data_IF_217125187089
#
_entry.id   IF_217125187089
#
_cell.length_a   1.000
_cell.length_b   1.000
_cell.length_c   1.000
_cell.angle_alpha   90.00
_cell.angle_beta   90.00
_cell.angle_gamma   90.00
#
_symmetry.space_group_name_H-M   'P 1'
#
loop_
_entity.id
_entity.type
_entity.pdbx_description
1 polymer ?
2 polymer ?
3 non-polymer ?
4 non-polymer ?
5 water ?
#
# COMPACT_ATOMS: atom_id res chain seq x y z
N UNK A 11 -24.44 10.74 3.69
CA UNK A 11 -25.14 9.55 3.12
C UNK A 11 -24.18 8.43 2.67
N UNK A 12 -24.75 7.27 2.45
CA UNK A 12 -24.04 6.04 2.26
C UNK A 12 -23.61 5.93 0.76
N UNK A 13 -22.37 6.32 0.43
CA UNK A 13 -21.88 6.39 -0.96
C UNK A 13 -20.98 5.18 -1.28
N UNK A 14 -20.96 4.72 -2.54
CA UNK A 14 -19.91 3.77 -2.90
C UNK A 14 -18.71 4.57 -3.42
N UNK A 15 -17.58 4.56 -2.71
CA UNK A 15 -16.56 5.52 -3.12
C UNK A 15 -15.57 4.80 -4.02
N UNK A 16 -14.90 5.54 -4.87
CA UNK A 16 -13.79 4.92 -5.67
C UNK A 16 -12.48 4.69 -4.90
N UNK A 17 -11.64 3.78 -5.43
CA UNK A 17 -10.28 3.61 -4.93
C UNK A 17 -9.25 4.14 -5.87
N UNK A 18 -8.38 4.98 -5.32
CA UNK A 18 -7.36 5.61 -6.07
C UNK A 18 -6.00 5.48 -5.38
N UNK A 19 -5.03 5.05 -6.14
CA UNK A 19 -3.65 5.08 -5.65
C UNK A 19 -2.86 6.04 -6.48
N UNK A 20 -2.38 7.10 -5.80
CA UNK A 20 -1.42 7.96 -6.36
C UNK A 20 -0.02 7.33 -6.32
N UNK A 21 0.25 6.38 -7.19
CA UNK A 21 1.53 5.72 -7.15
C UNK A 21 2.63 6.52 -7.75
N UNK A 22 3.87 6.20 -7.38
CA UNK A 22 5.02 6.91 -7.92
C UNK A 22 5.32 6.52 -9.38
N UNK A 23 4.90 5.34 -9.80
CA UNK A 23 5.11 4.86 -11.16
C UNK A 23 3.77 4.96 -12.02
N UNK A 24 2.60 4.71 -11.41
CA UNK A 24 1.32 4.63 -12.03
C UNK A 24 0.24 5.16 -11.11
N UNK A 25 -0.72 5.88 -11.74
CA UNK A 25 -1.85 6.43 -11.00
C UNK A 25 -2.93 5.48 -11.38
N UNK A 26 -3.60 4.89 -10.38
CA UNK A 26 -4.47 3.75 -10.62
C UNK A 26 -5.82 3.95 -9.94
N UNK A 27 -6.88 3.55 -10.63
CA UNK A 27 -8.27 3.83 -10.18
C UNK A 27 -9.09 2.58 -10.33
N UNK A 28 -9.91 2.27 -9.33
CA UNK A 28 -10.73 1.06 -9.37
C UNK A 28 -12.13 1.45 -8.87
N UNK A 29 -13.15 0.94 -9.56
CA UNK A 29 -14.52 1.18 -9.14
C UNK A 29 -15.11 -0.14 -8.85
N UNK A 30 -15.75 -0.24 -7.69
CA UNK A 30 -16.41 -1.46 -7.31
C UNK A 30 -17.80 -1.06 -6.87
N UNK A 31 -18.75 -1.98 -6.95
CA UNK A 31 -20.07 -1.68 -6.43
C UNK A 31 -20.96 -2.92 -6.37
N UNK A 32 -22.12 -2.80 -5.70
CA UNK A 32 -22.96 -3.98 -5.44
C UNK A 32 -22.74 -4.61 -4.06
N UNK A 33 -23.66 -5.52 -3.69
CA UNK A 33 -23.90 -5.92 -2.26
C UNK A 33 -23.05 -7.10 -1.77
N UNK A 34 -22.81 -8.08 -2.74
CA UNK A 34 -21.51 -8.71 -2.93
C UNK A 34 -20.77 -7.81 -3.98
N UNK A 35 -19.55 -7.35 -3.67
CA UNK A 35 -18.93 -6.32 -4.51
C UNK A 35 -18.43 -6.86 -5.88
N UNK A 36 -18.58 -6.07 -6.94
CA UNK A 36 -18.19 -6.51 -8.29
C UNK A 36 -17.39 -5.43 -8.92
N UNK A 37 -16.34 -5.80 -9.62
CA UNK A 37 -15.56 -4.87 -10.36
C UNK A 37 -16.39 -4.20 -11.49
N UNK A 38 -16.36 -2.88 -11.56
CA UNK A 38 -17.12 -2.12 -12.57
C UNK A 38 -16.20 -1.47 -13.61
N UNK A 39 -14.98 -1.10 -13.20
CA UNK A 39 -14.13 -0.30 -14.06
C UNK A 39 -12.74 -0.17 -13.36
N UNK A 40 -11.70 -0.04 -14.15
CA UNK A 40 -10.34 0.27 -13.65
C UNK A 40 -9.56 1.09 -14.68
N UNK A 41 -8.52 1.83 -14.28
CA UNK A 41 -7.72 2.58 -15.26
C UNK A 41 -6.38 2.86 -14.60
N UNK A 42 -5.33 2.99 -15.40
CA UNK A 42 -3.98 3.24 -14.96
C UNK A 42 -3.32 4.19 -15.90
N UNK A 43 -2.63 5.19 -15.36
CA UNK A 43 -1.83 6.06 -16.17
C UNK A 43 -0.42 6.19 -15.56
N UNK A 44 0.64 6.23 -16.40
CA UNK A 44 1.95 6.49 -15.82
C UNK A 44 2.03 7.85 -15.11
N UNK A 45 2.69 7.93 -13.95
CA UNK A 45 2.74 9.20 -13.24
C UNK A 45 3.76 10.08 -13.90
N UNK A 46 3.36 11.30 -14.25
CA UNK A 46 4.31 12.27 -14.83
C UNK A 46 5.32 12.70 -13.80
N UNK A 47 6.59 12.78 -14.19
CA UNK A 47 7.67 13.17 -13.32
C UNK A 47 7.48 14.55 -12.71
N UNK A 48 7.96 14.78 -11.49
CA UNK A 48 7.86 16.08 -10.86
C UNK A 48 6.53 16.22 -10.14
N UNK A 49 5.53 15.36 -10.40
CA UNK A 49 4.22 15.58 -9.68
C UNK A 49 4.31 15.24 -8.17
N UNK A 50 5.02 14.15 -7.84
CA UNK A 50 5.22 13.71 -6.44
C UNK A 50 6.70 13.81 -6.18
N UNK A 52 9.20 12.78 -2.83
CA UNK A 52 9.48 12.28 -1.46
C UNK A 52 8.21 12.26 -0.65
N UNK A 53 7.16 11.66 -1.22
CA UNK A 53 5.92 11.52 -0.50
C UNK A 53 4.99 12.69 -0.49
N UNK A 55 2.82 15.76 -2.68
CA UNK A 55 2.41 16.22 -3.97
C UNK A 55 2.93 17.63 -4.26
N UNK A 56 3.98 17.72 -5.06
CA UNK A 56 4.58 19.02 -5.40
C UNK A 56 3.77 19.74 -6.49
N UNK A 57 2.99 19.04 -7.30
CA UNK A 57 2.20 19.73 -8.36
C UNK A 57 0.73 19.38 -8.32
N UNK A 58 0.00 19.95 -7.38
CA UNK A 58 -1.35 19.38 -7.17
C UNK A 58 -2.34 19.59 -8.33
N UNK A 59 -2.24 20.72 -9.03
CA UNK A 59 -3.17 20.99 -10.14
C UNK A 59 -2.85 20.01 -11.33
N UNK A 60 -1.58 19.82 -11.66
CA UNK A 60 -1.17 18.83 -12.62
C UNK A 60 -1.59 17.37 -12.27
N UNK A 61 -1.54 17.00 -10.99
CA UNK A 61 -2.10 15.73 -10.51
C UNK A 61 -3.60 15.75 -10.69
N UNK A 62 -4.29 16.82 -10.26
CA UNK A 62 -5.77 16.90 -10.52
C UNK A 62 -6.15 16.54 -12.01
N UNK A 63 -5.34 17.01 -12.99
CA UNK A 63 -5.64 16.83 -14.44
C UNK A 63 -5.39 15.40 -14.76
N UNK A 64 -4.31 14.83 -14.21
CA UNK A 64 -4.12 13.38 -14.38
C UNK A 64 -5.20 12.53 -13.82
N UNK A 65 -5.68 12.89 -12.63
CA UNK A 65 -6.75 12.14 -12.04
C UNK A 65 -8.08 12.29 -12.84
N UNK A 66 -8.40 13.51 -13.28
CA UNK A 66 -9.50 13.68 -14.31
C UNK A 66 -9.41 12.72 -15.47
N UNK A 67 -8.22 12.51 -16.07
CA UNK A 67 -8.10 11.50 -17.17
C UNK A 67 -8.54 10.13 -16.74
N UNK A 68 -8.22 9.80 -15.47
CA UNK A 68 -8.54 8.48 -15.01
C UNK A 68 -10.05 8.33 -14.92
N UNK A 69 -10.68 9.35 -14.41
CA UNK A 69 -12.13 9.25 -14.23
C UNK A 69 -12.85 9.14 -15.63
N UNK A 70 -12.34 9.87 -16.60
CA UNK A 70 -12.84 9.80 -18.01
C UNK A 70 -12.59 8.42 -18.60
N UNK A 71 -11.40 7.87 -18.37
CA UNK A 71 -11.09 6.56 -18.90
C UNK A 71 -11.93 5.47 -18.32
N UNK A 72 -12.10 5.51 -16.98
CA UNK A 72 -12.94 4.51 -16.31
C UNK A 72 -14.36 4.68 -16.71
N UNK A 73 -14.77 5.89 -17.10
CA UNK A 73 -16.18 6.21 -17.50
C UNK A 73 -17.13 6.19 -16.31
N UNK A 74 -16.65 6.70 -15.19
CA UNK A 74 -17.40 6.63 -13.99
C UNK A 74 -18.14 7.93 -13.74
N UNK A 75 -19.35 7.82 -13.19
CA UNK A 75 -20.04 8.98 -12.66
C UNK A 75 -19.69 9.31 -11.15
N UNK A 76 -19.01 8.37 -10.48
CA UNK A 76 -18.70 8.51 -9.03
C UNK A 76 -17.74 9.61 -8.78
N UNK A 77 -18.02 10.40 -7.76
CA UNK A 77 -17.10 11.45 -7.35
C UNK A 77 -16.65 11.46 -5.86
N UNK A 78 -16.93 10.39 -5.14
CA UNK A 78 -16.31 10.18 -3.82
C UNK A 78 -15.12 9.23 -3.94
N UNK A 79 -14.10 9.38 -3.09
CA UNK A 79 -12.88 8.55 -3.29
C UNK A 79 -12.19 8.09 -1.96
N UNK A 80 -11.69 6.88 -1.90
CA UNK A 80 -10.68 6.61 -0.93
C UNK A 80 -9.30 6.51 -1.57
N UNK A 81 -8.38 7.30 -1.07
CA UNK A 81 -7.04 7.22 -1.51
C UNK A 81 -6.05 6.97 -0.32
N UNK A 82 -4.76 7.12 -0.57
CA UNK A 82 -3.73 6.69 0.37
C UNK A 82 -2.59 7.64 0.30
N UNK A 83 -1.87 7.84 1.40
CA UNK A 83 -0.64 8.58 1.44
C UNK A 83 0.50 7.72 0.93
N UNK A 84 1.53 8.34 0.40
CA UNK A 84 2.77 7.57 0.08
C UNK A 84 3.39 6.95 1.42
N UNK A 85 3.95 5.73 1.38
CA UNK A 85 4.64 5.19 2.54
C UNK A 85 5.76 6.13 3.06
N UNK A 86 6.31 6.98 2.21
CA UNK A 86 7.38 7.96 2.58
C UNK A 86 6.85 9.16 3.30
N UNK A 87 5.55 9.39 3.20
CA UNK A 87 4.90 10.43 4.01
C UNK A 87 4.33 9.98 5.38
N UNK A 88 4.31 8.72 5.71
CA UNK A 88 3.56 8.37 6.92
C UNK A 88 4.50 7.66 7.85
N UNK A 89 4.37 7.91 9.13
CA UNK A 89 5.12 7.10 10.13
C UNK A 89 4.14 6.16 10.70
N UNK A 90 4.46 4.89 10.59
CA UNK A 90 3.63 3.82 11.14
C UNK A 90 4.40 3.14 12.27
N UNK A 91 3.85 3.14 13.48
CA UNK A 91 4.50 2.36 14.58
C UNK A 91 3.53 2.03 15.68
N UNK A 92 3.73 0.86 16.33
CA UNK A 92 2.87 0.50 17.43
C UNK A 92 3.33 1.27 18.72
N UNK A 93 2.43 1.39 19.71
CA UNK A 93 2.56 2.21 20.89
C UNK A 93 1.66 1.53 21.94
N UNK A 94 2.15 1.36 23.18
CA UNK A 94 1.41 0.68 24.26
C UNK A 94 0.67 1.77 24.98
N UNK A 95 -0.61 1.64 25.21
CA UNK A 95 -1.32 2.65 26.04
C UNK A 95 -2.34 1.93 26.90
N UNK A 96 -2.74 2.54 28.03
CA UNK A 96 -3.85 1.93 28.81
C UNK A 96 -5.15 2.29 28.11
N UNK A 97 -6.08 1.35 28.13
CA UNK A 97 -7.43 1.56 27.69
C UNK A 97 -8.08 2.57 28.58
N UNK A 99 -11.64 5.64 28.00
CA UNK A 99 -12.58 6.19 27.04
C UNK A 99 -11.83 6.71 25.83
N UNK A 100 -12.57 6.83 24.71
CA UNK A 100 -11.94 7.10 23.39
C UNK A 100 -11.33 8.46 23.27
N UNK A 101 -12.02 9.51 23.73
CA UNK A 101 -11.46 10.86 23.68
C UNK A 101 -10.14 10.94 24.56
N UNK A 102 -10.10 10.16 25.65
CA UNK A 102 -8.97 10.18 26.59
C UNK A 102 -7.75 9.46 25.97
N UNK A 104 -7.11 9.23 22.80
CA UNK A 104 -6.58 10.07 21.76
C UNK A 104 -5.53 10.97 22.30
N UNK A 105 -5.86 11.63 23.39
CA UNK A 105 -4.87 12.51 23.98
C UNK A 105 -3.61 11.73 24.44
N UNK A 106 -3.79 10.49 24.93
CA UNK A 106 -2.67 9.66 25.45
C UNK A 106 -1.75 9.30 24.28
N UNK A 107 -2.36 8.76 23.19
CA UNK A 107 -1.67 8.56 21.90
C UNK A 107 -0.97 9.77 21.40
N UNK A 108 -1.67 10.86 21.22
CA UNK A 108 -0.96 12.05 20.78
C UNK A 108 0.23 12.34 21.72
N UNK A 109 0.00 12.28 23.04
CA UNK A 109 1.09 12.49 23.98
C UNK A 109 2.25 11.52 23.76
N UNK A 110 1.99 10.21 23.68
CA UNK A 110 3.04 9.29 23.45
C UNK A 110 3.68 9.43 22.06
N UNK A 111 2.89 9.85 21.08
CA UNK A 111 3.41 9.82 19.71
C UNK A 111 4.38 10.92 19.56
N UNK A 112 4.16 11.99 20.30
CA UNK A 112 5.03 13.16 20.29
C UNK A 112 6.56 12.87 20.25
N UNK A 113 7.01 11.89 21.04
CA UNK A 113 8.41 11.53 21.17
C UNK A 113 8.99 10.96 19.90
N UNK A 114 8.16 10.23 19.12
CA UNK A 114 8.56 9.51 17.87
C UNK A 114 8.42 10.31 16.57
N UNK A 115 7.97 11.55 16.68
CA UNK A 115 7.62 12.32 15.51
C UNK A 115 8.64 13.43 15.47
N UNK A 116 9.48 13.42 14.42
CA UNK A 116 10.58 14.33 14.21
C UNK A 116 10.14 15.68 13.68
N UNK A 117 8.92 16.09 14.01
CA UNK A 117 8.43 17.47 13.74
C UNK A 117 7.30 17.83 14.66
N UNK A 118 6.97 19.14 14.73
CA UNK A 118 6.02 19.60 15.75
C UNK A 118 4.65 18.95 15.73
N UNK A 119 4.24 18.39 16.85
CA UNK A 119 2.88 17.93 16.97
C UNK A 119 1.96 19.12 16.60
N UNK A 121 1.02 20.43 13.86
CA UNK A 121 1.45 20.16 12.47
C UNK A 121 1.33 18.71 12.00
N UNK A 122 0.80 17.82 12.82
CA UNK A 122 0.77 16.43 12.44
C UNK A 122 -0.70 15.98 12.39
N UNK A 123 -0.99 15.01 11.52
CA UNK A 123 -2.31 14.35 11.52
C UNK A 123 -2.08 12.94 11.97
N UNK A 124 -2.98 12.46 12.81
CA UNK A 124 -2.65 11.29 13.53
C UNK A 124 -3.85 10.42 13.59
N UNK A 125 -3.68 9.13 13.43
CA UNK A 125 -4.78 8.23 13.71
C UNK A 125 -4.22 6.97 14.40
N UNK A 126 -5.06 6.11 14.94
CA UNK A 126 -4.54 4.92 15.49
C UNK A 126 -5.63 3.89 15.51
N UNK A 127 -5.25 2.64 15.66
CA UNK A 127 -6.22 1.59 15.74
C UNK A 127 -5.64 0.48 16.63
N UNK A 128 -6.45 -0.05 17.56
CA UNK A 128 -5.95 -1.08 18.50
C UNK A 128 -5.61 -2.35 17.78
N UNK A 129 -4.47 -2.95 18.15
CA UNK A 129 -4.04 -4.16 17.47
C UNK A 129 -4.83 -5.37 17.92
N UNK A 130 -5.57 -5.20 19.00
CA UNK A 130 -6.39 -6.25 19.62
C UNK A 130 -7.71 -5.56 19.98
N UNK A 131 -8.82 -6.31 20.04
CA UNK A 131 -10.12 -5.66 20.33
C UNK A 131 -10.17 -5.03 21.73
N UNK A 132 -10.55 -3.75 21.81
CA UNK A 132 -10.58 -3.02 23.08
C UNK A 132 -11.58 -3.64 24.06
N UNK A 133 -12.66 -4.23 23.52
CA UNK A 133 -13.71 -4.79 24.40
C UNK A 133 -13.24 -6.03 25.18
N UNK A 134 -12.11 -6.58 24.78
CA UNK A 134 -11.62 -7.78 25.42
C UNK A 134 -10.73 -7.44 26.61
N UNK A 135 -10.50 -6.16 26.88
CA UNK A 135 -9.69 -5.75 28.07
C UNK A 135 -10.40 -4.70 28.92
N UNK A 136 -9.96 -4.56 30.19
CA UNK A 136 -10.60 -3.61 31.13
C UNK A 136 -9.96 -2.26 30.97
N UNK A 137 -10.64 -1.20 31.41
CA UNK A 137 -10.01 0.09 31.70
C UNK A 137 -8.64 -0.08 32.39
N UNK A 138 -7.66 0.72 31.98
CA UNK A 138 -6.33 0.72 32.57
C UNK A 138 -5.38 -0.38 32.16
N UNK A 139 -5.86 -1.48 31.62
CA UNK A 139 -4.92 -2.45 31.07
C UNK A 139 -4.23 -1.90 29.80
N UNK A 140 -3.00 -2.39 29.55
CA UNK A 140 -2.20 -1.95 28.42
C UNK A 140 -2.69 -2.59 27.10
N UNK A 141 -2.86 -1.78 26.07
CA UNK A 141 -3.13 -2.36 24.68
C UNK A 141 -2.13 -1.79 23.69
N UNK A 142 -1.66 -2.61 22.75
CA UNK A 142 -0.87 -2.08 21.63
C UNK A 142 -1.88 -1.46 20.63
N UNK A 143 -1.69 -0.19 20.29
CA UNK A 143 -2.31 0.46 19.11
C UNK A 143 -1.28 0.76 17.97
N UNK A 145 -0.23 3.35 15.36
CA UNK A 145 -0.39 4.73 15.20
C UNK A 145 0.10 5.09 13.78
N UNK A 146 -0.61 5.99 13.08
CA UNK A 146 -0.14 6.50 11.84
C UNK A 146 0.05 7.98 11.94
N UNK A 147 1.13 8.55 11.47
CA UNK A 147 1.20 9.99 11.51
C UNK A 147 1.76 10.56 10.23
N UNK A 148 1.27 11.74 9.84
CA UNK A 148 1.68 12.38 8.58
C UNK A 148 1.79 13.87 8.78
N UNK A 149 2.71 14.56 8.11
CA UNK A 149 2.73 16.05 8.09
C UNK A 149 1.42 16.61 7.50
N UNK A 150 0.88 17.67 8.08
CA UNK A 150 -0.38 18.27 7.63
C UNK A 150 -0.23 18.72 6.16
N UNK A 151 0.99 19.07 5.79
CA UNK A 151 1.34 19.43 4.45
C UNK A 151 1.22 18.26 3.45
N UNK A 152 1.58 17.05 3.88
CA UNK A 152 1.46 15.92 3.01
C UNK A 152 -0.04 15.72 2.77
N UNK A 153 -0.85 15.67 3.82
CA UNK A 153 -2.28 15.58 3.67
C UNK A 153 -2.86 16.70 2.77
N UNK A 154 -2.43 17.94 2.98
CA UNK A 154 -2.97 19.09 2.24
C UNK A 154 -2.70 18.99 0.68
N UNK A 155 -1.49 18.63 0.27
CA UNK A 155 -1.16 18.35 -1.15
C UNK A 155 -2.17 17.37 -1.79
N UNK A 156 -2.58 16.35 -1.04
CA UNK A 156 -3.46 15.35 -1.59
C UNK A 156 -4.87 15.84 -1.65
N UNK A 157 -5.36 16.47 -0.59
CA UNK A 157 -6.72 17.02 -0.63
C UNK A 157 -6.91 18.10 -1.74
N UNK A 158 -5.85 18.82 -2.04
CA UNK A 158 -5.86 19.91 -3.02
C UNK A 158 -5.88 19.31 -4.44
N UNK A 159 -5.09 18.27 -4.63
CA UNK A 159 -5.19 17.44 -5.80
C UNK A 159 -6.61 16.87 -6.06
N UNK A 160 -7.25 16.29 -5.05
CA UNK A 160 -8.58 15.73 -5.13
C UNK A 160 -9.65 16.82 -5.40
N UNK A 161 -9.50 17.95 -4.75
CA UNK A 161 -10.39 19.05 -4.98
C UNK A 161 -10.33 19.52 -6.43
N UNK A 162 -9.15 19.66 -7.01
CA UNK A 162 -9.05 20.07 -8.40
C UNK A 162 -9.70 19.06 -9.36
N UNK A 163 -9.75 17.79 -8.96
CA UNK A 163 -10.24 16.74 -9.78
C UNK A 163 -11.76 16.60 -9.63
N UNK A 164 -12.37 17.38 -8.71
CA UNK A 164 -13.83 17.27 -8.45
C UNK A 164 -14.20 16.07 -7.57
N UNK A 165 -13.23 15.51 -6.86
CA UNK A 165 -13.47 14.38 -6.01
C UNK A 165 -13.60 14.75 -4.46
N UNK A 166 -14.43 14.02 -3.73
CA UNK A 166 -14.59 14.25 -2.29
C UNK A 166 -14.00 13.04 -1.53
N UNK A 167 -12.95 13.24 -0.73
CA UNK A 167 -12.41 12.04 -0.04
C UNK A 167 -13.23 11.68 1.16
N UNK A 168 -13.57 10.40 1.35
CA UNK A 168 -14.18 9.84 2.51
C UNK A 168 -13.15 9.14 3.52
N UNK A 169 -12.00 8.66 3.02
CA UNK A 169 -10.94 8.01 3.82
C UNK A 169 -9.62 8.27 3.13
N UNK A 170 -8.62 8.60 3.91
CA UNK A 170 -7.22 8.64 3.49
C UNK A 170 -6.50 7.48 4.24
N UNK A 171 -6.31 6.39 3.54
CA UNK A 171 -5.86 5.17 4.11
C UNK A 171 -4.31 5.03 4.05
N UNK A 172 -3.70 3.92 4.42
CA UNK A 172 -2.20 3.74 4.30
C UNK A 172 -1.99 2.48 3.56
N UNK A 173 -1.09 2.50 2.58
CA UNK A 173 -0.95 1.43 1.62
C UNK A 173 -0.65 0.06 2.15
N UNK A 174 0.19 -0.06 3.23
CA UNK A 174 0.52 -1.47 3.64
C UNK A 174 -0.72 -2.13 4.19
N UNK A 175 -1.63 -1.39 4.80
CA UNK A 175 -2.85 -2.08 5.20
C UNK A 175 -3.91 -2.18 4.04
N UNK A 176 -4.11 -1.09 3.27
CA UNK A 176 -5.17 -1.11 2.17
C UNK A 176 -4.87 -2.25 1.25
N UNK A 177 -3.56 -2.50 0.95
CA UNK A 177 -3.14 -3.68 0.11
C UNK A 177 -3.57 -5.05 0.60
N UNK A 178 -3.92 -5.11 1.88
CA UNK A 178 -4.34 -6.31 2.53
C UNK A 178 -5.85 -6.58 2.38
N UNK A 179 -6.67 -5.54 2.23
CA UNK A 179 -8.17 -5.74 2.13
C UNK A 179 -8.61 -6.81 1.14
N UNK A 180 -7.96 -6.92 -0.03
CA UNK A 180 -8.43 -7.99 -0.94
C UNK A 180 -7.97 -9.36 -0.51
N UNK A 181 -6.97 -9.42 0.40
CA UNK A 181 -6.53 -10.71 0.93
C UNK A 181 -7.22 -11.06 2.23
N UNK A 182 -7.95 -10.14 2.80
CA UNK A 182 -8.34 -10.45 4.18
C UNK A 182 -9.19 -11.65 4.47
N UNK A 183 -10.16 -11.92 3.62
CA UNK A 183 -10.96 -13.13 3.82
C UNK A 183 -10.06 -14.34 3.77
N UNK A 184 -9.15 -14.43 2.81
CA UNK A 184 -8.21 -15.56 2.77
C UNK A 184 -7.21 -15.71 3.96
N UNK A 185 -6.74 -14.60 4.50
CA UNK A 185 -5.90 -14.60 5.67
C UNK A 185 -6.75 -15.01 6.91
N UNK A 186 -8.01 -14.58 7.01
CA UNK A 186 -8.89 -15.02 8.13
C UNK A 186 -9.14 -16.53 8.08
N UNK A 187 -9.07 -17.16 6.92
CA UNK A 187 -9.21 -18.61 6.92
C UNK A 187 -8.18 -19.28 7.84
N UNK A 188 -6.99 -18.70 8.02
CA UNK A 188 -5.97 -19.36 8.87
C UNK A 188 -5.63 -18.45 10.06
N UNK A 189 -6.50 -18.42 11.07
CA UNK A 189 -6.36 -17.38 12.11
C UNK A 189 -5.12 -17.48 12.95
N UNK A 190 -4.46 -18.63 12.94
CA UNK A 190 -3.30 -18.79 13.80
C UNK A 190 -2.02 -18.85 12.96
N UNK A 191 -2.15 -18.82 11.64
CA UNK A 191 -0.94 -18.87 10.79
C UNK A 191 -0.24 -17.51 10.65
N UNK A 192 1.11 -17.51 10.73
CA UNK A 192 1.92 -16.30 10.61
C UNK A 192 2.26 -16.11 9.14
N UNK A 193 1.85 -14.96 8.57
CA UNK A 193 1.96 -14.67 7.15
C UNK A 193 2.79 -13.39 7.03
N UNK A 194 3.52 -13.29 5.93
CA UNK A 194 4.23 -12.12 5.57
C UNK A 194 3.61 -11.53 4.25
N UNK A 195 3.45 -10.22 4.09
CA UNK A 195 2.95 -9.69 2.82
C UNK A 195 3.90 -8.58 2.49
N UNK A 196 4.53 -8.72 1.35
CA UNK A 196 5.45 -7.72 0.82
C UNK A 196 4.82 -6.93 -0.36
N UNK A 197 4.89 -5.62 -0.29
CA UNK A 197 4.44 -4.82 -1.47
C UNK A 197 5.65 -4.13 -1.96
N UNK A 198 6.26 -4.60 -3.03
CA UNK A 198 7.41 -3.89 -3.60
C UNK A 198 6.89 -2.86 -4.64
N UNK A 199 7.02 -1.59 -4.31
CA UNK A 199 6.48 -0.55 -5.11
C UNK A 199 7.58 0.05 -5.98
N UNK A 200 7.39 1.29 -6.37
CA UNK A 200 8.36 1.94 -7.24
C UNK A 200 9.13 2.87 -6.33
N UNK A 201 8.53 3.24 -5.21
CA UNK A 201 9.15 4.22 -4.29
C UNK A 201 9.50 3.55 -2.90
N UNK A 202 8.91 2.43 -2.54
CA UNK A 202 9.20 1.82 -1.24
C UNK A 202 8.79 0.42 -1.31
N UNK A 203 9.26 -0.37 -0.34
CA UNK A 203 8.77 -1.74 -0.16
C UNK A 203 8.22 -1.80 1.24
N UNK A 204 6.99 -2.27 1.41
CA UNK A 204 6.54 -2.49 2.79
C UNK A 204 6.53 -3.96 3.10
N UNK A 205 6.66 -4.28 4.37
CA UNK A 205 6.48 -5.63 4.82
C UNK A 205 5.41 -5.65 5.91
N UNK A 206 4.42 -6.50 5.85
CA UNK A 206 3.56 -6.59 6.99
C UNK A 206 3.46 -8.02 7.49
N UNK A 207 3.56 -8.14 8.80
CA UNK A 207 3.61 -9.53 9.37
C UNK A 207 2.32 -9.66 10.09
N UNK A 208 1.62 -10.74 9.83
CA UNK A 208 0.32 -10.93 10.42
C UNK A 208 0.23 -12.31 11.07
N UNK A 209 -0.77 -12.45 11.95
CA UNK A 209 -1.28 -13.75 12.30
C UNK A 209 -2.74 -13.80 11.88
N UNK A 210 -3.13 -14.74 11.03
CA UNK A 210 -4.43 -14.62 10.37
C UNK A 210 -4.53 -13.27 9.66
N UNK A 211 -5.65 -12.58 9.89
CA UNK A 211 -5.85 -11.24 9.39
C UNK A 211 -5.53 -10.13 10.40
N UNK A 212 -4.71 -10.43 11.39
CA UNK A 212 -4.37 -9.33 12.35
C UNK A 212 -2.94 -8.93 12.16
N UNK A 213 -2.66 -7.66 11.78
CA UNK A 213 -1.28 -7.26 11.67
C UNK A 213 -0.54 -7.37 13.00
N UNK A 214 0.71 -7.80 12.91
CA UNK A 214 1.58 -7.78 14.04
C UNK A 214 2.65 -6.71 13.93
N UNK A 215 3.15 -6.42 12.72
CA UNK A 215 4.21 -5.44 12.58
C UNK A 215 4.21 -4.97 11.12
N UNK A 216 4.73 -3.77 10.91
CA UNK A 216 4.87 -3.26 9.56
C UNK A 216 6.22 -2.64 9.55
N UNK A 217 6.94 -2.79 8.44
CA UNK A 217 8.18 -2.08 8.20
C UNK A 217 8.22 -1.62 6.75
N UNK A 218 8.78 -0.45 6.55
CA UNK A 218 8.88 0.16 5.26
C UNK A 218 10.34 0.33 4.95
N UNK A 219 10.72 -0.14 3.79
CA UNK A 219 12.08 0.02 3.24
C UNK A 219 12.04 1.01 2.06
N UNK A 220 13.16 1.68 1.96
CA UNK A 220 13.42 2.65 0.97
C UNK A 220 13.68 2.01 -0.41
N UNK A 221 14.14 0.78 -0.41
CA UNK A 221 14.56 0.09 -1.60
C UNK A 221 13.32 -0.46 -2.39
N UNK A 222 13.34 -0.43 -3.73
CA UNK A 222 12.10 -0.61 -4.48
C UNK A 222 12.43 -0.67 -5.95
N UNK A 223 11.39 -0.73 -6.78
CA UNK A 223 11.52 -0.86 -8.22
C UNK A 223 12.40 0.24 -8.80
N UNK A 224 12.29 1.48 -8.37
CA UNK A 224 13.15 2.54 -8.87
C UNK A 224 14.63 2.17 -8.75
N UNK A 225 15.00 1.44 -7.71
CA UNK A 225 16.40 1.19 -7.54
C UNK A 225 16.90 0.27 -8.61
N UNK A 226 16.06 -0.64 -9.07
CA UNK A 226 16.47 -1.55 -10.12
C UNK A 226 16.57 -0.75 -11.42
N UNK A 227 15.58 0.10 -11.69
CA UNK A 227 15.68 0.91 -12.90
C UNK A 227 16.94 1.76 -12.87
N UNK A 228 17.21 2.40 -11.72
CA UNK A 228 18.37 3.28 -11.68
C UNK A 228 19.72 2.57 -11.90
N UNK A 229 19.86 1.32 -11.45
CA UNK A 229 21.06 0.57 -11.70
C UNK A 229 21.22 0.22 -13.21
N UNK A 230 20.14 -0.21 -13.85
CA UNK A 230 20.17 -0.36 -15.33
C UNK A 230 20.48 0.98 -15.97
N UNK A 231 19.75 2.01 -15.62
CA UNK A 231 20.13 3.29 -16.18
C UNK A 231 21.65 3.59 -16.10
N UNK A 232 22.28 3.35 -14.93
CA UNK A 232 23.66 3.77 -14.65
C UNK A 232 24.53 2.90 -15.50
N UNK A 233 24.19 1.63 -15.55
CA UNK A 233 25.07 0.73 -16.15
C UNK A 233 25.11 0.86 -17.70
N UNK A 234 24.13 1.55 -18.26
CA UNK A 234 24.08 1.72 -19.69
C UNK A 234 23.81 3.14 -20.17
N UNK A 235 24.25 4.18 -19.48
CA UNK A 235 23.77 5.58 -19.73
C UNK A 235 22.36 5.65 -20.41
N UNK A 236 21.37 4.92 -19.85
CA UNK A 236 19.96 5.04 -20.34
C UNK A 236 19.13 6.06 -19.59
N UNK A 237 18.14 6.65 -20.30
CA UNK A 237 17.00 7.40 -19.67
C UNK A 237 16.14 6.46 -18.82
N UNK A 238 15.37 7.04 -17.90
CA UNK A 238 14.67 6.24 -16.94
C UNK A 238 13.66 5.34 -17.61
N UNK A 239 12.81 5.93 -18.49
CA UNK A 239 11.80 5.16 -19.25
C UNK A 239 12.38 4.01 -20.01
N UNK A 240 13.49 4.28 -20.71
CA UNK A 240 14.17 3.24 -21.47
C UNK A 240 14.81 2.18 -20.52
N UNK A 241 15.46 2.64 -19.45
CA UNK A 241 16.03 1.63 -18.43
C UNK A 241 14.88 0.79 -17.89
N UNK A 242 13.75 1.47 -17.69
CA UNK A 242 12.56 0.84 -17.13
C UNK A 242 12.00 -0.27 -18.04
N UNK A 243 11.93 0.05 -19.34
CA UNK A 243 11.46 -0.86 -20.39
C UNK A 243 12.39 -2.05 -20.53
N UNK A 244 13.71 -1.74 -20.51
CA UNK A 244 14.73 -2.78 -20.47
C UNK A 244 14.53 -3.70 -19.22
N UNK A 245 14.36 -3.10 -18.04
CA UNK A 245 14.01 -3.91 -16.82
C UNK A 245 12.83 -4.87 -17.07
N UNK A 246 11.72 -4.37 -17.60
CA UNK A 246 10.51 -5.20 -17.88
C UNK A 246 10.70 -6.38 -18.86
N UNK A 247 11.41 -6.13 -19.97
CA UNK A 247 11.50 -7.17 -21.01
C UNK A 247 12.58 -8.16 -20.69
N UNK A 248 13.63 -7.72 -20.03
CA UNK A 248 14.71 -8.67 -19.81
C UNK A 248 14.81 -9.24 -18.40
N UNK A 249 15.09 -8.45 -17.36
CA UNK A 249 14.92 -8.99 -15.95
C UNK A 249 15.95 -9.93 -15.32
N UNK A 275 25.02 -7.22 -19.74
CA UNK A 275 24.05 -8.08 -18.99
C UNK A 275 23.24 -7.36 -17.91
N UNK A 276 21.91 -7.42 -18.09
CA UNK A 276 20.93 -6.94 -17.12
C UNK A 276 21.24 -7.48 -15.72
N UNK A 277 21.40 -8.80 -15.61
CA UNK A 277 21.60 -9.47 -14.33
C UNK A 277 22.73 -8.83 -13.56
N UNK A 278 23.85 -8.67 -14.23
CA UNK A 278 25.02 -8.06 -13.61
C UNK A 278 24.75 -6.63 -13.16
N UNK A 279 23.93 -5.87 -13.90
CA UNK A 279 23.67 -4.51 -13.45
C UNK A 279 22.78 -4.51 -12.18
N UNK A 280 21.86 -5.44 -12.10
CA UNK A 280 20.83 -5.40 -11.03
C UNK A 280 21.26 -6.31 -9.82
N UNK A 281 22.34 -7.10 -9.95
CA UNK A 281 22.79 -8.01 -8.87
C UNK A 281 22.97 -7.30 -7.50
N UNK A 282 23.64 -6.13 -7.49
CA UNK A 282 23.81 -5.50 -6.16
C UNK A 282 22.50 -5.05 -5.55
N UNK A 283 21.52 -4.75 -6.40
CA UNK A 283 20.23 -4.37 -5.91
C UNK A 283 19.58 -5.61 -5.35
N UNK A 284 19.60 -6.72 -6.09
CA UNK A 284 19.08 -7.98 -5.56
C UNK A 284 19.68 -8.34 -4.19
N UNK A 285 21.00 -8.18 -4.08
CA UNK A 285 21.70 -8.57 -2.85
C UNK A 285 21.26 -7.66 -1.74
N UNK A 286 21.19 -6.35 -2.02
CA UNK A 286 20.90 -5.41 -1.01
C UNK A 286 19.43 -5.58 -0.53
N UNK A 287 18.57 -5.91 -1.46
CA UNK A 287 17.14 -6.06 -1.10
C UNK A 287 16.99 -7.32 -0.26
N UNK A 288 17.69 -8.37 -0.68
CA UNK A 288 17.65 -9.59 0.09
C UNK A 288 18.16 -9.34 1.54
N UNK A 289 19.16 -8.48 1.70
CA UNK A 289 19.76 -8.30 3.03
C UNK A 289 18.82 -7.52 3.89
N UNK A 290 18.18 -6.53 3.28
CA UNK A 290 17.30 -5.65 3.98
C UNK A 290 16.07 -6.43 4.41
N UNK A 291 15.64 -7.37 3.60
CA UNK A 291 14.48 -8.16 3.98
C UNK A 291 14.85 -9.21 5.07
N UNK A 292 16.03 -9.82 5.00
CA UNK A 292 16.51 -10.71 6.10
C UNK A 292 16.68 -9.97 7.41
N UNK A 293 17.22 -8.76 7.32
CA UNK A 293 17.35 -7.91 8.47
C UNK A 293 15.94 -7.67 9.10
N UNK A 294 14.95 -7.29 8.27
CA UNK A 294 13.65 -6.92 8.86
C UNK A 294 13.05 -8.15 9.55
N UNK A 295 13.10 -9.28 8.89
CA UNK A 295 12.58 -10.45 9.48
C UNK A 295 13.33 -10.81 10.80
N UNK A 296 14.67 -10.76 10.81
CA UNK A 296 15.41 -10.92 12.06
C UNK A 296 15.01 -9.94 13.14
N UNK A 297 14.78 -8.67 12.81
CA UNK A 297 14.27 -7.78 13.83
C UNK A 297 12.80 -8.08 14.26
N UNK A 298 11.96 -8.57 13.36
CA UNK A 298 10.64 -9.09 13.83
C UNK A 298 10.82 -10.21 14.86
N UNK A 299 11.68 -11.17 14.55
CA UNK A 299 11.81 -12.36 15.38
C UNK A 299 12.41 -11.99 16.75
N UNK A 300 13.28 -10.97 16.78
CA UNK A 300 13.90 -10.55 18.03
C UNK A 300 12.90 -9.85 18.88
N UNK A 301 12.04 -9.02 18.30
CA UNK A 301 11.20 -8.12 19.09
C UNK A 301 9.78 -8.62 19.34
N UNK A 302 9.40 -9.71 18.68
CA UNK A 302 8.08 -10.24 18.88
C UNK A 302 8.16 -11.66 19.44
N UNK A 306 7.26 -15.87 13.31
CA UNK A 306 8.09 -15.93 12.10
C UNK A 306 7.53 -16.74 10.86
N UNK A 307 7.48 -16.10 9.69
CA UNK A 307 6.65 -16.52 8.57
C UNK A 307 6.70 -17.96 8.05
N UNK A 308 5.54 -18.58 8.09
CA UNK A 308 5.28 -19.77 7.32
C UNK A 308 5.26 -19.45 5.78
N UNK A 309 4.13 -18.91 5.30
CA UNK A 309 3.95 -18.54 3.89
C UNK A 309 3.90 -16.96 3.73
N UNK A 310 4.02 -16.48 2.50
CA UNK A 310 3.88 -15.09 2.28
C UNK A 310 3.26 -14.76 0.92
N UNK A 311 2.91 -13.48 0.76
CA UNK A 311 2.45 -12.98 -0.53
C UNK A 311 3.20 -11.80 -1.01
N UNK A 312 3.30 -11.72 -2.34
CA UNK A 312 3.92 -10.61 -3.01
C UNK A 312 2.89 -9.72 -3.70
N UNK A 313 3.04 -8.40 -3.59
CA UNK A 313 2.20 -7.48 -4.35
C UNK A 313 3.17 -6.42 -4.87
N UNK A 314 2.65 -5.55 -5.71
CA UNK A 314 3.31 -4.37 -6.17
C UNK A 314 4.02 -4.77 -7.41
N UNK A 315 4.16 -3.82 -8.33
CA UNK A 315 4.79 -4.18 -9.63
C UNK A 315 6.27 -4.58 -9.50
N UNK A 316 6.99 -4.05 -8.50
CA UNK A 316 8.42 -4.41 -8.33
C UNK A 316 8.51 -5.93 -8.07
N UNK A 317 7.42 -6.58 -7.63
CA UNK A 317 7.46 -8.00 -7.31
C UNK A 317 7.41 -8.83 -8.57
N UNK A 318 7.20 -8.20 -9.73
CA UNK A 318 7.12 -9.01 -10.96
C UNK A 318 8.45 -9.22 -11.71
N UNK A 319 9.51 -8.53 -11.31
CA UNK A 319 10.88 -8.79 -11.82
C UNK A 319 11.06 -10.28 -11.98
N UNK A 320 11.45 -10.74 -13.17
CA UNK A 320 11.37 -12.19 -13.46
C UNK A 320 12.24 -13.03 -12.48
N UNK A 321 11.62 -14.06 -11.96
CA UNK A 321 12.29 -14.95 -10.99
C UNK A 321 12.34 -14.49 -9.52
N UNK A 322 12.15 -13.17 -9.27
CA UNK A 322 12.21 -12.58 -7.88
C UNK A 322 11.57 -13.40 -6.83
N UNK A 323 10.36 -13.87 -7.10
CA UNK A 323 9.63 -14.68 -6.16
C UNK A 323 10.44 -15.93 -5.68
N UNK A 324 11.04 -16.66 -6.63
CA UNK A 324 11.88 -17.83 -6.35
C UNK A 324 13.14 -17.49 -5.54
N UNK A 325 13.81 -16.42 -5.95
CA UNK A 325 14.95 -15.87 -5.24
C UNK A 325 14.59 -15.63 -3.79
N UNK A 326 13.56 -14.84 -3.56
CA UNK A 326 13.14 -14.40 -2.23
C UNK A 326 12.70 -15.62 -1.40
N UNK A 327 12.04 -16.56 -2.06
CA UNK A 327 11.65 -17.83 -1.41
C UNK A 327 12.89 -18.55 -0.89
N UNK A 328 13.87 -18.73 -1.74
CA UNK A 328 15.11 -19.40 -1.39
C UNK A 328 15.92 -18.71 -0.30
N UNK A 329 15.90 -17.40 -0.32
CA UNK A 329 16.85 -16.61 0.38
C UNK A 329 16.32 -16.19 1.74
N UNK A 330 14.99 -16.03 1.85
CA UNK A 330 14.38 -15.69 3.09
C UNK A 330 13.86 -16.91 3.83
N UNK A 331 13.88 -18.08 3.18
CA UNK A 331 13.27 -19.30 3.78
C UNK A 331 11.78 -19.16 4.12
N UNK A 332 11.02 -18.55 3.22
CA UNK A 332 9.61 -18.31 3.44
C UNK A 332 9.02 -18.56 2.06
N UNK A 333 8.04 -19.42 1.92
CA UNK A 333 7.49 -19.61 0.59
C UNK A 333 6.71 -18.33 0.17
N UNK A 334 7.31 -17.48 -0.67
CA UNK A 334 6.65 -16.24 -1.14
C UNK A 334 5.95 -16.39 -2.47
N UNK A 335 4.63 -16.14 -2.51
CA UNK A 335 3.86 -16.28 -3.76
C UNK A 335 3.14 -15.05 -4.29
N UNK A 336 3.13 -14.85 -5.65
CA UNK A 336 2.18 -13.81 -6.12
C UNK A 336 0.77 -14.25 -5.72
N UNK A 337 -0.15 -13.31 -5.73
CA UNK A 337 -1.49 -13.66 -5.37
C UNK A 337 -2.44 -12.71 -6.11
N UNK A 338 -3.61 -13.24 -6.42
CA UNK A 338 -4.54 -12.53 -7.21
C UNK A 338 -5.52 -11.78 -6.34
N UNK A 339 -5.43 -10.45 -6.36
CA UNK A 339 -6.33 -9.73 -5.45
C UNK A 339 -7.76 -9.77 -5.93
N UNK A 340 -7.96 -9.92 -7.24
CA UNK A 340 -9.31 -9.83 -7.81
C UNK A 340 -10.30 -10.83 -7.31
N UNK A 341 -9.83 -11.95 -6.79
CA UNK A 341 -10.70 -12.97 -6.22
C UNK A 341 -11.58 -12.42 -5.12
N UNK A 342 -11.30 -11.20 -4.63
CA UNK A 342 -12.07 -10.63 -3.54
C UNK A 342 -13.39 -10.06 -4.10
N UNK A 343 -13.49 -10.01 -5.43
CA UNK A 343 -14.53 -9.24 -6.05
C UNK A 343 -15.19 -10.05 -7.23
N UNK A 344 -16.51 -9.86 -7.46
CA UNK A 344 -17.16 -10.48 -8.66
C UNK A 344 -16.67 -9.82 -9.93
N UNK A 345 -16.22 -10.65 -10.86
CA UNK A 345 -15.70 -10.18 -12.11
C UNK A 345 -16.48 -10.77 -13.32
N UNK A 346 -17.10 -9.87 -14.08
CA UNK A 346 -17.93 -10.27 -15.23
C UNK A 346 -17.06 -10.58 -16.44
N UNK A 347 -16.95 -11.87 -16.81
CA UNK A 347 -16.11 -12.40 -17.90
C UNK A 347 -16.37 -11.73 -19.25
N UNK A 348 -17.58 -11.20 -19.42
CA UNK A 348 -17.93 -10.45 -20.64
C UNK A 348 -17.35 -9.03 -20.63
N UNK A 349 -17.01 -8.50 -19.45
CA UNK A 349 -16.38 -7.19 -19.43
C UNK A 349 -14.87 -7.21 -19.17
N UNK A 350 -14.35 -8.25 -18.52
CA UNK A 350 -12.93 -8.29 -18.27
C UNK A 350 -12.35 -9.65 -18.57
N UNK A 351 -11.17 -9.64 -19.16
CA UNK A 351 -10.41 -10.84 -19.32
C UNK A 351 -9.67 -11.27 -18.04
N UNK A 352 -9.98 -12.47 -17.53
CA UNK A 352 -9.41 -12.99 -16.29
C UNK A 352 -7.91 -13.05 -16.36
N UNK A 353 -7.44 -13.27 -17.58
CA UNK A 353 -6.02 -13.43 -17.88
C UNK A 353 -5.35 -12.06 -17.74
N UNK A 354 -6.00 -11.02 -18.26
CA UNK A 354 -5.43 -9.68 -18.18
C UNK A 354 -5.47 -9.19 -16.75
N UNK A 355 -6.62 -9.34 -16.07
CA UNK A 355 -6.75 -8.93 -14.66
C UNK A 355 -5.59 -9.48 -13.84
N UNK A 356 -5.39 -10.79 -13.93
CA UNK A 356 -4.34 -11.50 -13.21
C UNK A 356 -2.98 -10.81 -13.43
N UNK A 357 -2.65 -10.48 -14.67
CA UNK A 357 -1.36 -9.93 -14.99
C UNK A 357 -1.13 -8.61 -14.23
N UNK A 358 -2.16 -7.80 -14.05
CA UNK A 358 -1.95 -6.49 -13.46
C UNK A 358 -2.37 -6.49 -11.94
N UNK A 359 -2.68 -7.66 -11.41
CA UNK A 359 -3.15 -7.78 -10.04
C UNK A 359 -2.09 -7.27 -9.02
N UNK A 360 -0.77 -7.53 -9.20
CA UNK A 360 0.21 -7.02 -8.22
C UNK A 360 0.20 -5.47 -8.10
N UNK A 361 0.20 -4.75 -9.22
CA UNK A 361 0.11 -3.27 -9.26
C UNK A 361 -1.21 -2.79 -8.71
N UNK A 362 -2.29 -3.53 -8.92
CA UNK A 362 -3.67 -3.03 -8.56
C UNK A 362 -4.19 -3.45 -7.18
N UNK A 363 -3.40 -4.21 -6.39
CA UNK A 363 -3.91 -4.67 -5.08
C UNK A 363 -4.31 -3.52 -4.23
N UNK A 364 -3.47 -2.50 -4.19
CA UNK A 364 -3.83 -1.36 -3.31
C UNK A 364 -5.09 -0.61 -3.77
N UNK A 365 -5.16 -0.23 -5.05
CA UNK A 365 -6.36 0.52 -5.55
C UNK A 365 -7.56 -0.33 -5.38
N UNK A 366 -7.46 -1.65 -5.62
CA UNK A 366 -8.62 -2.47 -5.32
C UNK A 366 -9.03 -2.44 -3.81
N UNK A 367 -8.02 -2.56 -2.89
CA UNK A 367 -8.33 -2.43 -1.44
C UNK A 367 -8.96 -1.10 -1.14
N UNK A 368 -8.45 -0.04 -1.77
CA UNK A 368 -9.07 1.27 -1.46
C UNK A 368 -10.52 1.31 -1.92
N UNK A 369 -10.82 0.65 -3.03
CA UNK A 369 -12.23 0.63 -3.57
C UNK A 369 -13.10 -0.23 -2.66
N UNK A 370 -12.53 -1.31 -2.11
CA UNK A 370 -13.29 -2.12 -1.16
C UNK A 370 -13.63 -1.35 0.08
N UNK A 371 -12.67 -0.58 0.61
CA UNK A 371 -12.92 0.31 1.69
C UNK A 371 -14.06 1.29 1.27
N UNK A 372 -14.07 1.71 -0.02
CA UNK A 372 -15.00 2.74 -0.41
C UNK A 372 -16.42 2.25 -0.36
N UNK A 373 -16.63 0.97 -0.42
CA UNK A 373 -17.96 0.43 -0.37
C UNK A 373 -18.30 -0.22 1.01
N UNK A 374 -17.49 0.05 2.03
CA UNK A 374 -17.78 -0.55 3.33
C UNK A 374 -19.00 0.12 3.97
N UNK A 375 -19.76 -0.64 4.74
CA UNK A 375 -19.52 -2.00 5.22
C UNK A 375 -20.16 -3.09 4.38
N UNK B 1 -7.87 -7.17 11.23
CA UNK B 1 -7.45 -6.12 10.19
C UNK B 1 -7.51 -4.63 10.65
N UNK B 2 -6.54 -3.82 10.28
CA UNK B 2 -6.50 -2.39 10.68
C UNK B 2 -7.09 -1.41 9.57
N UNK B 3 -8.04 -0.56 9.97
CA UNK B 3 -8.63 0.45 9.11
C UNK B 3 -8.30 1.83 9.65
N UNK B 4 -7.29 2.51 9.13
CA UNK B 4 -7.02 3.86 9.59
C UNK B 4 -7.68 4.89 8.63
N UNK B 5 -7.68 6.17 9.04
CA UNK B 5 -8.08 7.27 8.22
C UNK B 5 -7.40 8.56 8.74
N UNK B 6 -6.57 9.15 7.94
CA UNK B 6 -5.82 10.28 8.27
C UNK B 6 -6.48 11.47 7.66
N UNK B 7 -7.75 11.36 7.31
CA UNK B 7 -8.47 12.57 6.92
C UNK B 7 -8.68 13.40 8.20
N UNK B 8 -8.31 14.71 8.20
CA UNK B 8 -8.54 15.65 9.34
C UNK B 8 -9.91 15.61 9.99
#
# INVERSE_FOLDING_TARGET
XFKSLSQLFRPRVEALGLEIGASALKLVEVSGNPPALKALASRPTPPGLLXEGXVAEPAALAQEIKELLLEARTRKRYVVTALSNLAVILRPIQVPKXPLKEXEEAVRWEAERYIPFPIDEVVLDFAPLTPLSEVQEGEQVQVXVAAARQEAVAGVLEALRGAGLVPVVLDVKPFAGLYPLEARLAEEPDRVFLVLDIGAESTSLVLLRGDKPLAVRVLTLSGKDFTEAIARSFNLDLLAAEEVKRTYGXATLPTEDEELLLDFDAERERYSPGRIYDAIRPVLVELTQELRRSLEFFRIQLEEASPEVGYLLGGGSKLRGLASLLTDTLGVNLEPVNPWEAVAVDPKRFESEQLQEIGPEFAVALGLALRGVEPLD
MIRLNLLPKNLRRRV
#
